data_IF_070417232459
#
_entry.id   IF_070417232459
#
_cell.length_a   1.000
_cell.length_b   1.000
_cell.length_c   1.000
_cell.angle_alpha   90.00
_cell.angle_beta   90.00
_cell.angle_gamma   90.00
#
_symmetry.space_group_name_H-M   'P 1'
#
loop_
_entity.id
_entity.type
_entity.pdbx_description
1 polymer ?
#
# COMPACT_ATOMS: atom_id res chain seq x y z
N UNK A 1 25.77 78.58 -9.19
CA UNK A 1 24.32 79.10 -8.85
C UNK A 1 24.10 78.92 -10.53
N UNK A 2 23.30 78.11 -10.97
CA UNK A 2 22.54 77.97 -12.26
C UNK A 2 21.03 77.34 -12.13
N UNK A 3 20.05 77.93 -11.65
CA UNK A 3 18.83 77.22 -11.55
C UNK A 3 18.25 76.62 -13.33
N UNK A 4 18.30 75.83 -13.16
CA UNK A 4 17.67 75.09 -14.80
C UNK A 4 16.06 74.69 -14.16
N UNK A 5 14.91 75.85 -15.16
CA UNK A 5 13.66 75.17 -15.11
C UNK A 5 13.24 74.43 -16.27
N UNK A 6 12.65 72.90 -15.77
CA UNK A 6 11.42 72.34 -16.51
C UNK A 6 10.01 73.09 -17.07
N UNK A 7 10.30 73.05 -18.27
CA UNK A 7 9.15 72.92 -18.92
C UNK A 7 7.40 71.73 -18.69
N UNK A 8 6.72 72.34 -18.23
CA UNK A 8 5.48 71.61 -18.02
C UNK A 8 5.28 71.49 -19.46
N UNK A 9 4.00 69.87 -19.55
CA UNK A 9 3.80 69.66 -21.27
C UNK A 9 2.64 70.38 -21.13
N UNK A 10 2.03 70.40 -22.12
CA UNK A 10 0.21 71.65 -22.39
C UNK A 10 -0.19 69.64 -22.81
N UNK A 11 -1.01 69.68 -21.97
CA UNK A 11 -2.41 68.75 -22.53
C UNK A 11 -3.38 69.21 -23.67
N UNK A 12 -2.95 68.16 -24.61
CA UNK A 12 -3.67 67.48 -25.93
C UNK A 12 -5.11 66.94 -24.98
N UNK A 13 -6.36 67.77 -25.77
CA UNK A 13 -7.69 66.54 -25.26
C UNK A 13 -7.39 65.90 -26.87
N UNK A 14 -7.20 64.64 -26.67
CA UNK A 14 -7.82 63.75 -27.86
C UNK A 14 -9.08 62.79 -27.52
N UNK A 15 -10.43 63.38 -28.13
CA UNK A 15 -11.66 62.95 -28.24
C UNK A 15 -11.15 61.76 -28.86
N UNK A 16 -11.63 60.36 -27.93
CA UNK A 16 -11.83 58.98 -28.43
C UNK A 16 -13.33 58.57 -28.29
N UNK A 17 -13.69 58.62 -29.86
CA UNK A 17 -15.00 58.31 -30.32
C UNK A 17 -15.17 56.68 -30.14
N UNK A 18 -15.31 55.90 -28.73
CA UNK A 18 -16.02 54.87 -28.34
C UNK A 18 -16.83 54.25 -29.12
N UNK A 19 -16.84 53.15 -30.27
CA UNK A 19 -17.35 52.70 -30.38
C UNK A 19 -17.95 51.39 -29.58
N UNK A 20 -18.87 51.05 -29.01
CA UNK A 20 -19.53 50.00 -28.31
C UNK A 20 -19.90 49.03 -29.54
N UNK A 21 -18.79 47.83 -29.90
CA UNK A 21 -19.51 46.86 -30.28
C UNK A 21 -19.64 45.36 -28.82
N UNK A 22 -21.15 45.32 -28.91
CA UNK A 22 -21.41 44.33 -28.06
C UNK A 22 -21.08 42.85 -28.53
N UNK A 23 -19.88 42.41 -28.64
CA UNK A 23 -19.92 41.29 -28.51
C UNK A 23 -20.40 40.38 -27.61
N UNK A 24 -21.66 39.36 -27.48
CA UNK A 24 -22.29 38.53 -26.73
C UNK A 24 -21.86 37.74 -26.96
N UNK A 25 -20.88 36.89 -26.49
CA UNK A 25 -19.66 36.00 -26.17
C UNK A 25 -21.10 34.96 -25.07
N UNK A 26 -21.93 34.34 -26.09
CA UNK A 26 -23.11 32.97 -25.46
C UNK A 26 -21.51 32.44 -24.77
N UNK A 27 -21.55 32.20 -23.37
CA UNK A 27 -20.85 31.50 -22.60
C UNK A 27 -21.55 30.34 -22.69
N UNK A 28 -21.93 29.64 -23.31
CA UNK A 28 -22.64 28.40 -23.09
C UNK A 28 -21.32 27.15 -21.66
N UNK A 29 -22.29 27.50 -20.46
CA UNK A 29 -21.95 26.87 -19.70
C UNK A 29 -21.91 25.50 -19.95
N UNK A 30 -20.52 24.62 -19.75
CA UNK A 30 -20.85 23.21 -20.37
C UNK A 30 -21.57 22.93 -18.55
N UNK A 31 -22.54 21.99 -19.06
CA UNK A 31 -23.30 21.26 -18.38
C UNK A 31 -22.47 20.95 -17.37
N UNK A 32 -22.74 21.04 -16.29
CA UNK A 32 -22.03 20.50 -14.82
C UNK A 32 -21.57 18.82 -14.85
N UNK A 33 -20.94 18.43 -15.13
CA UNK A 33 -20.14 17.21 -14.86
C UNK A 33 -21.20 16.30 -14.36
N UNK A 34 -22.64 16.04 -14.77
CA UNK A 34 -22.90 14.77 -13.54
C UNK A 34 -22.50 14.30 -12.89
N UNK A 35 -22.81 14.43 -11.89
CA UNK A 35 -21.78 13.77 -10.58
C UNK A 35 -21.86 11.76 -11.17
N UNK A 36 -21.03 11.21 -11.40
CA UNK A 36 -20.97 9.80 -11.53
C UNK A 36 -21.57 9.44 -10.20
N UNK A 37 -22.50 8.71 -10.79
CA UNK A 37 -22.75 7.50 -9.45
C UNK A 37 -21.59 6.57 -8.71
N UNK A 38 -22.04 6.89 -6.96
CA UNK A 38 -21.01 5.92 -6.55
C UNK A 38 -20.91 4.94 -7.07
N UNK A 39 -19.39 4.22 -7.27
CA UNK A 39 -19.02 2.80 -7.77
C UNK A 39 -19.05 1.75 -6.58
N UNK A 40 -20.57 1.47 -6.04
CA UNK A 40 -20.91 0.32 -5.18
C UNK A 40 -21.02 -0.84 -5.59
N UNK A 41 -19.91 -1.29 -6.23
CA UNK A 41 -20.35 -2.78 -6.93
C UNK A 41 -20.69 -4.18 -5.82
N UNK A 42 -19.87 -3.58 -4.72
CA UNK A 42 -20.49 -4.81 -3.35
C UNK A 42 -21.74 -4.94 -3.34
N UNK A 43 -22.65 -4.03 -3.67
CA UNK A 43 -24.45 -4.00 -3.00
C UNK A 43 -25.23 -4.66 -3.84
N UNK A 44 -24.79 -4.43 -5.21
CA UNK A 44 -25.25 -4.81 -6.71
C UNK A 44 -24.55 -6.55 -6.70
N UNK A 45 -23.53 -7.04 -6.08
CA UNK A 45 -22.78 -8.29 -6.50
C UNK A 45 -23.76 -9.22 -6.24
N UNK A 46 -24.01 -10.22 -6.51
CA UNK A 46 -24.42 -11.57 -5.90
C UNK A 46 -23.70 -12.13 -4.77
N UNK A 47 -24.23 -12.80 -4.04
CA UNK A 47 -23.90 -13.36 -3.08
C UNK A 47 -22.78 -14.61 -3.21
N UNK A 48 -22.94 -15.76 -4.32
CA UNK A 48 -22.31 -16.19 -4.99
C UNK A 48 -22.88 -16.21 -6.50
N UNK A 49 -21.80 -16.16 -7.55
CA UNK A 49 -21.83 -16.09 -9.02
C UNK A 49 -20.88 -17.02 -9.51
N UNK A 50 -19.87 -18.20 -8.90
CA UNK A 50 -19.20 -19.03 -9.29
C UNK A 50 -17.85 -17.73 -9.63
N UNK A 51 -17.71 -16.73 -8.97
CA UNK A 51 -16.57 -15.87 -9.51
C UNK A 51 -15.91 -15.54 -8.01
N UNK A 52 -14.65 -16.36 -8.49
CA UNK A 52 -13.79 -15.75 -6.92
C UNK A 52 -13.81 -14.23 -6.86
N UNK A 53 -13.93 -13.79 -5.81
CA UNK A 53 -13.38 -12.67 -5.60
C UNK A 53 -12.66 -11.78 -4.47
N UNK A 54 -11.57 -11.29 -4.49
CA UNK A 54 -10.69 -10.74 -3.84
C UNK A 54 -11.07 -8.81 -3.71
N UNK A 55 -11.19 -8.78 -2.80
CA UNK A 55 -11.19 -7.64 -2.65
C UNK A 55 -9.64 -6.73 -1.94
N UNK A 56 -9.30 -5.70 -2.36
CA UNK A 56 -8.42 -4.83 -2.27
C UNK A 56 -8.74 -3.37 -1.79
N UNK A 57 -7.81 -3.27 -0.69
CA UNK A 57 -8.06 -1.79 0.27
C UNK A 57 -6.76 -0.95 -0.77
N UNK A 58 -7.43 0.29 -0.96
CA UNK A 58 -6.52 1.59 -1.63
C UNK A 58 -6.28 1.06 -3.13
N UNK A 59 -7.08 0.92 -3.85
CA UNK A 59 -6.90 0.87 -5.36
C UNK A 59 -6.59 1.82 -6.23
N UNK A 60 -4.88 2.31 -6.09
CA UNK A 60 -3.97 3.24 -6.47
C UNK A 60 -3.64 2.49 -8.01
N UNK A 61 -3.31 3.32 -8.87
CA UNK A 61 -2.86 2.76 -10.11
C UNK A 61 -1.90 1.67 -10.14
N UNK A 62 -0.74 2.06 -9.06
CA UNK A 62 0.18 1.03 -9.26
C UNK A 62 -0.14 -0.49 -8.60
N UNK A 63 -0.97 -0.15 -7.57
CA UNK A 63 -1.78 -1.77 -7.61
C UNK A 63 -2.36 -2.24 -8.35
N UNK A 64 -3.43 -1.83 -8.77
CA UNK A 64 -4.04 -2.29 -10.19
C UNK A 64 -2.79 -2.98 -11.38
N UNK A 65 -2.00 -2.20 -11.23
CA UNK A 65 -0.80 -2.52 -12.26
C UNK A 65 -0.03 -3.50 -11.79
N UNK A 66 0.49 -3.87 -10.62
CA UNK A 66 1.03 -4.91 -10.04
C UNK A 66 -0.07 -5.92 -10.06
N UNK A 67 -1.26 -6.08 -9.68
CA UNK A 67 -2.18 -7.02 -9.99
C UNK A 67 -2.54 -7.63 -11.39
N UNK A 68 -2.30 -6.71 -12.20
CA UNK A 68 -2.41 -6.85 -13.90
C UNK A 68 -1.25 -7.20 -14.53
N UNK A 69 0.10 -7.40 -13.87
CA UNK A 69 1.18 -7.52 -14.37
C UNK A 69 1.38 -8.91 -13.43
N UNK A 70 1.23 -9.41 -12.58
CA UNK A 70 1.15 -10.67 -12.07
C UNK A 70 0.49 -11.58 -12.31
N UNK A 71 -1.31 -11.43 -13.17
CA UNK A 71 -2.26 -12.36 -14.03
C UNK A 71 -1.59 -12.09 -15.39
N UNK A 72 -0.75 -11.27 -15.96
CA UNK A 72 -0.56 -11.92 -17.51
C UNK A 72 0.77 -12.64 -17.51
N UNK A 73 1.66 -12.22 -16.07
CA UNK A 73 2.78 -13.39 -16.50
C UNK A 73 2.46 -15.00 -15.50
N UNK A 74 1.33 -15.06 -15.07
CA UNK A 74 0.89 -16.48 -14.88
C UNK A 74 1.14 -16.83 -13.35
N UNK A 75 1.88 -15.35 -12.34
CA UNK A 75 2.17 -15.91 -11.23
C UNK A 75 1.14 -15.68 -10.12
N UNK A 76 -0.06 -15.15 -10.43
CA UNK A 76 -1.60 -14.88 -9.90
C UNK A 76 -2.80 -14.88 -11.20
N UNK A 77 -2.91 -16.14 -11.06
CA UNK A 77 -3.93 -16.81 -12.29
C UNK A 77 -5.12 -17.32 -11.36
N UNK A 78 -6.21 -16.74 -11.36
CA UNK A 78 -7.19 -17.61 -10.61
C UNK A 78 -8.34 -17.43 -12.04
N UNK A 79 -8.90 -18.64 -12.14
CA UNK A 79 -9.96 -18.70 -14.07
C UNK A 79 -11.19 -17.45 -13.07
N UNK A 80 -11.76 -16.89 -13.58
CA UNK A 80 -12.81 -16.06 -13.49
C UNK A 80 -12.76 -15.12 -12.05
N UNK A 81 -11.22 -14.87 -11.54
CA UNK A 81 -11.01 -13.67 -10.92
C UNK A 81 -11.76 -12.71 -10.65
N UNK A 82 -12.76 -11.71 -9.68
CA UNK A 82 -13.14 -10.48 -9.71
C UNK A 82 -12.14 -9.58 -8.83
N UNK A 83 -11.65 -8.51 -9.07
CA UNK A 83 -10.79 -8.01 -8.04
C UNK A 83 -11.73 -6.50 -7.65
N UNK A 84 -12.27 -6.19 -6.50
CA UNK A 84 -13.00 -5.00 -6.24
C UNK A 84 -12.03 -3.81 -5.40
N UNK A 85 -11.76 -3.26 -5.92
CA UNK A 85 -10.89 -2.40 -5.15
C UNK A 85 -12.03 -1.43 -4.04
N UNK A 86 -11.59 -1.57 -3.20
CA UNK A 86 -12.24 -0.75 -2.05
C UNK A 86 -11.82 0.94 -1.64
N UNK A 87 -12.12 1.85 -1.41
CA UNK A 87 -11.97 2.91 -0.46
C UNK A 87 -12.46 4.10 0.07
N UNK A 88 -12.31 4.66 1.19
CA UNK A 88 -13.22 5.39 1.69
C UNK A 88 -13.49 7.26 0.54
N UNK A 89 -14.22 7.76 0.47
CA UNK A 89 -14.48 8.88 -0.45
C UNK A 89 -13.65 10.16 -0.10
N UNK A 90 -12.86 10.01 1.64
CA UNK A 90 -12.26 11.38 2.24
C UNK A 90 -10.35 10.67 2.05
N UNK A 91 -10.13 9.58 1.17
CA UNK A 91 -9.13 9.36 1.03
C UNK A 91 -8.24 10.37 -0.35
N UNK A 92 -6.69 10.83 -0.01
CA UNK A 92 -6.70 11.75 -1.22
C UNK A 92 -5.71 11.13 -2.00
N UNK A 93 -5.56 9.49 -2.41
CA UNK A 93 -5.20 9.39 -3.28
C UNK A 93 -6.48 9.29 -4.54
N UNK A 94 -5.51 9.78 -6.23
CA UNK A 94 -6.15 10.06 -7.43
C UNK A 94 -7.32 8.65 -7.87
N UNK A 95 -8.46 7.92 -7.44
CA UNK A 95 -9.21 6.76 -7.97
C UNK A 95 -9.66 7.34 -8.74
N UNK A 96 -9.27 8.72 -9.59
CA UNK A 96 -10.27 9.03 -10.98
C UNK A 96 -9.31 8.19 -12.24
N UNK A 97 -8.12 8.76 -11.63
CA UNK A 97 -6.75 7.97 -12.51
C UNK A 97 -6.52 6.60 -12.61
N UNK A 98 -6.51 5.75 -11.54
CA UNK A 98 -7.04 4.38 -11.01
C UNK A 98 -8.35 3.89 -12.20
N UNK A 99 -9.70 4.63 -12.33
CA UNK A 99 -10.29 4.14 -13.47
C UNK A 99 -10.19 4.31 -14.69
N UNK A 100 -9.20 5.40 -14.84
CA UNK A 100 -8.91 5.60 -16.25
C UNK A 100 -8.07 4.76 -16.64
N UNK A 101 -6.83 4.28 -15.68
CA UNK A 101 -6.33 2.91 -15.92
C UNK A 101 -6.84 1.77 -15.94
N UNK A 102 -7.95 1.72 -15.78
CA UNK A 102 -8.66 0.38 -15.55
C UNK A 102 -9.42 -0.01 -16.86
N UNK A 103 -10.08 1.50 -17.09
CA UNK A 103 -10.91 1.58 -18.74
C UNK A 103 -9.81 1.68 -20.08
N UNK A 104 -8.88 2.32 -19.83
CA UNK A 104 -8.18 2.20 -20.84
C UNK A 104 -7.37 1.11 -20.73
N UNK A 105 -6.84 0.00 -19.85
CA UNK A 105 -6.21 -1.45 -20.12
C UNK A 105 -7.27 -2.58 -20.52
N UNK A 106 -8.88 -2.05 -20.49
CA UNK A 106 -9.78 -3.29 -20.63
C UNK A 106 -9.51 -4.11 -19.50
N UNK A 107 -9.50 -3.62 -18.33
CA UNK A 107 -9.53 -4.87 -16.97
C UNK A 107 -10.86 -5.12 -16.60
N UNK A 108 -11.76 -5.96 -17.29
CA UNK A 108 -13.19 -6.16 -17.25
C UNK A 108 -13.37 -6.81 -15.73
N UNK A 109 -12.38 -7.24 -15.52
CA UNK A 109 -12.13 -8.14 -14.07
C UNK A 109 -12.09 -6.92 -12.77
N UNK A 110 -11.70 -6.23 -13.24
CA UNK A 110 -11.51 -5.08 -11.90
C UNK A 110 -12.91 -4.14 -11.74
N UNK A 111 -13.35 -4.17 -10.77
CA UNK A 111 -14.72 -3.13 -10.28
C UNK A 111 -14.34 -2.30 -9.07
N UNK A 112 -14.79 -1.05 -8.51
CA UNK A 112 -14.59 -0.47 -7.30
C UNK A 112 -15.86 0.14 -6.70
N UNK A 113 -15.57 -0.08 -5.05
CA UNK A 113 -16.51 -0.09 -3.99
C UNK A 113 -15.68 1.50 -3.41
N UNK A 114 -16.71 2.25 -3.53
CA UNK A 114 -16.60 3.61 -2.45
C UNK A 114 -17.24 3.60 -1.57
N UNK A 115 -16.81 3.94 -0.27
CA UNK A 115 -17.37 3.88 0.76
C UNK A 115 -17.14 5.25 1.36
N UNK A 116 -19.17 5.57 1.91
CA UNK A 116 -18.91 7.32 2.96
C UNK A 116 -19.25 7.21 3.74
N UNK A 117 -19.09 6.43 4.52
CA UNK A 117 -19.80 6.36 6.18
C UNK A 117 -18.40 7.28 7.14
N UNK A 118 -18.90 7.86 7.87
CA UNK A 118 -18.81 8.18 8.35
C UNK A 118 -17.15 7.54 9.62
N UNK A 119 -16.16 7.87 9.30
CA UNK A 119 -15.14 7.69 10.33
C UNK A 119 -13.88 8.97 10.87
N UNK A 120 -13.79 8.13 12.15
CA UNK A 120 -12.71 9.58 13.19
C UNK A 120 -12.03 7.98 13.90
N UNK A 121 -10.65 8.91 14.23
CA UNK A 121 -9.40 8.52 15.06
C UNK A 121 -10.12 7.27 16.45
N UNK A 122 -10.99 8.49 17.18
CA UNK A 122 -11.96 7.71 18.30
C UNK A 122 -12.66 6.48 18.15
N UNK A 123 -13.05 6.17 16.76
CA UNK A 123 -14.16 5.36 16.74
C UNK A 123 -13.50 4.04 15.74
N UNK A 124 -11.95 4.13 15.76
CA UNK A 124 -11.40 2.99 14.79
C UNK A 124 -11.78 1.55 15.67
N UNK A 125 -11.61 1.41 16.62
CA UNK A 125 -10.99 0.38 17.48
C UNK A 125 -12.58 0.01 18.27
N UNK A 126 -13.46 -0.05 17.41
CA UNK A 126 -14.78 -0.30 17.90
C UNK A 126 -16.56 -0.21 16.94
N UNK A 127 -17.49 -1.21 17.28
CA UNK A 127 -18.12 -0.77 16.02
C UNK A 127 -18.15 0.43 15.63
N UNK A 128 -18.73 1.28 14.71
CA UNK A 128 -18.71 2.32 13.94
C UNK A 128 -19.71 2.24 12.40
N UNK A 129 -19.66 3.20 12.17
CA UNK A 129 -20.58 3.44 10.78
C UNK A 129 -20.14 2.80 9.64
N UNK A 130 -18.42 2.46 9.44
CA UNK A 130 -17.63 1.25 8.57
C UNK A 130 -18.47 -0.18 8.52
N UNK A 131 -18.88 -0.09 9.86
CA UNK A 131 -19.14 -1.74 10.42
C UNK A 131 -19.17 -2.68 9.58
N UNK A 132 -20.56 -1.70 8.85
CA UNK A 132 -21.73 -2.78 7.74
C UNK A 132 -20.90 -2.72 6.30
N UNK A 133 -19.92 -2.18 6.21
CA UNK A 133 -19.45 -2.16 5.04
C UNK A 133 -18.05 -3.18 5.18
N UNK A 134 -17.60 -2.99 6.64
CA UNK A 134 -16.46 -4.32 6.71
C UNK A 134 -17.74 -5.58 6.55
N UNK A 135 -18.34 -5.70 7.10
CA UNK A 135 -19.38 -6.91 7.16
C UNK A 135 -20.14 -7.58 5.78
N UNK A 136 -20.07 -6.43 4.92
CA UNK A 136 -20.74 -6.82 3.52
C UNK A 136 -19.33 -7.15 2.93
N UNK A 137 -17.84 -6.69 2.61
CA UNK A 137 -16.37 -7.36 2.00
C UNK A 137 -16.43 -8.47 2.67
N UNK A 138 -16.33 -9.20 4.12
CA UNK A 138 -16.36 -9.82 4.65
C UNK A 138 -17.58 -11.48 3.57
N UNK A 139 -19.29 -11.10 3.68
CA UNK A 139 -19.57 -11.62 3.33
C UNK A 139 -19.71 -11.91 1.65
N UNK A 140 -19.08 -10.97 0.79
CA UNK A 140 -19.04 -10.76 -0.70
C UNK A 140 -17.66 -11.59 -1.29
N UNK A 141 -16.69 -11.28 -0.42
CA UNK A 141 -15.45 -11.36 -0.92
C UNK A 141 -14.92 -12.87 -0.76
N UNK A 142 -13.98 -12.89 -1.15
CA UNK A 142 -13.24 -15.13 -0.47
C UNK A 142 -11.74 -14.35 -0.10
N UNK A 143 -11.31 -12.97 0.01
CA UNK A 143 -9.97 -12.51 0.39
C UNK A 143 -9.80 -11.23 0.41
N UNK A 144 -9.32 -10.71 0.93
CA UNK A 144 -8.35 -9.12 1.33
C UNK A 144 -7.53 -8.99 0.98
N UNK A 145 -6.93 -7.81 0.37
CA UNK A 145 -5.40 -7.41 0.15
C UNK A 145 -5.44 -6.12 1.12
N UNK A 146 -4.25 -5.45 1.96
CA UNK A 146 -3.86 -4.38 2.13
C UNK A 146 -2.57 -3.83 1.82
N UNK A 147 -2.18 -3.12 0.68
CA UNK A 147 -1.35 -3.13 0.26
C UNK A 147 -0.27 -1.80 1.18
N UNK A 148 0.97 -1.38 0.25
CA UNK A 148 2.28 -0.66 1.20
C UNK A 148 1.32 0.84 0.87
N UNK A 149 2.17 1.35 1.19
CA UNK A 149 1.82 3.05 1.29
C UNK A 149 2.45 4.03 2.21
N UNK A 150 2.44 5.31 2.51
CA UNK A 150 2.22 6.20 3.86
C UNK A 150 2.43 5.56 5.11
N UNK A 151 3.27 6.62 5.77
CA UNK A 151 3.10 5.91 7.41
C UNK A 151 2.05 6.22 8.24
N UNK A 152 1.43 5.40 9.16
CA UNK A 152 0.54 5.60 9.85
C UNK A 152 0.77 6.50 10.82
N UNK A 153 0.05 7.24 11.05
CA UNK A 153 -0.23 8.22 12.09
C UNK A 153 -0.03 7.85 13.24
N UNK A 154 0.96 8.02 14.22
CA UNK A 154 1.67 7.61 15.26
C UNK A 154 0.55 7.65 16.84
N UNK A 155 0.05 8.45 16.12
CA UNK A 155 -1.68 8.48 17.44
C UNK A 155 -2.86 7.14 17.08
N UNK A 156 -3.10 6.73 16.19
CA UNK A 156 -3.63 5.68 15.51
C UNK A 156 -3.14 4.33 16.71
N UNK A 157 -1.56 4.25 17.54
CA UNK A 157 -1.29 3.26 18.24
C UNK A 157 -0.76 3.84 19.42
N UNK A 158 -1.32 4.98 19.39
CA UNK A 158 -1.36 5.67 20.96
C UNK A 158 0.53 6.25 21.14
N UNK A 159 1.33 6.67 20.24
CA UNK A 159 2.58 7.45 20.62
C UNK A 159 2.62 8.40 20.22
N UNK A 160 3.68 9.21 20.57
CA UNK A 160 3.98 10.56 19.59
C UNK A 160 4.74 9.93 18.39
N UNK A 161 4.26 11.44 17.34
CA UNK A 161 4.93 11.31 16.30
C UNK A 161 6.40 11.48 15.80
N UNK A 162 7.22 10.65 15.40
CA UNK A 162 8.71 11.16 15.09
C UNK A 162 8.51 12.03 14.10
N UNK A 163 9.83 12.79 14.01
CA UNK A 163 9.79 14.06 13.02
C UNK A 163 10.23 13.44 11.44
N UNK A 164 10.27 12.06 11.69
CA UNK A 164 10.60 11.58 10.30
C UNK A 164 9.27 10.81 9.66
N UNK A 165 8.37 10.64 10.60
CA UNK A 165 7.22 10.27 10.06
C UNK A 165 6.19 11.08 9.23
N UNK A 166 5.80 10.45 7.53
CA UNK A 166 4.88 11.15 6.74
C UNK A 166 3.52 10.73 6.76
N UNK A 167 2.74 11.73 7.27
CA UNK A 167 1.68 11.28 7.48
C UNK A 167 0.58 11.89 6.47
N UNK A 168 0.46 11.22 5.64
CA UNK A 168 -0.50 11.97 3.21
C UNK A 168 -1.59 11.91 3.81
N UNK A 169 -2.12 10.73 4.07
CA UNK A 169 -3.70 10.27 4.27
C UNK A 169 -3.91 9.53 5.29
N UNK A 170 -4.67 10.69 6.58
CA UNK A 170 -5.15 9.74 7.68
C UNK A 170 -6.45 9.04 7.34
N UNK A 171 -7.09 9.29 6.65
CA UNK A 171 -8.85 8.42 6.35
C UNK A 171 -7.96 7.17 6.07
N UNK A 172 -6.89 6.92 4.77
CA UNK A 172 -6.54 5.62 4.62
C UNK A 172 -6.70 5.08 5.83
N UNK A 173 -5.47 5.23 6.99
CA UNK A 173 -4.86 4.99 7.57
C UNK A 173 -6.29 3.95 8.64
N UNK A 174 -7.21 5.03 9.06
CA UNK A 174 -8.59 5.07 10.00
C UNK A 174 -9.01 4.08 9.53
N UNK A 175 -9.40 3.97 8.02
CA UNK A 175 -10.37 2.92 7.09
C UNK A 175 -9.58 1.71 7.31
N UNK A 176 -8.28 1.33 7.00
CA UNK A 176 -8.05 0.38 6.44
C UNK A 176 -7.90 -0.53 8.37
N UNK A 177 -6.67 0.18 9.42
CA UNK A 177 -6.95 0.34 10.63
C UNK A 177 -8.37 -0.68 11.28
N UNK A 178 -9.30 0.46 10.85
CA UNK A 178 -10.73 0.10 11.56
C UNK A 178 -11.00 -1.24 10.66
N UNK A 179 -10.96 -1.72 9.49
CA UNK A 179 -11.23 -2.85 8.91
C UNK A 179 -10.28 -4.10 9.50
N UNK A 180 -8.84 -3.77 9.33
CA UNK A 180 -8.12 -4.85 10.49
C UNK A 180 -8.86 -5.14 11.74
N UNK A 181 -9.35 -4.12 12.51
CA UNK A 181 -9.58 -4.27 14.22
C UNK A 181 -10.87 -5.24 14.07
N UNK A 182 -11.81 -4.93 12.83
CA UNK A 182 -13.16 -5.98 12.67
C UNK A 182 -12.95 -7.04 12.57
N UNK A 183 -12.05 -7.28 11.68
CA UNK A 183 -11.82 -8.84 10.92
C UNK A 183 -11.14 -9.40 11.92
N UNK A 184 -10.13 -9.23 12.66
CA UNK A 184 -9.23 -9.81 13.58
C UNK A 184 -9.20 -9.78 15.13
N UNK A 185 -10.24 -8.97 15.50
CA UNK A 185 -10.21 -7.71 16.79
C UNK A 185 -8.62 -7.53 17.38
N UNK A 186 -8.85 -6.77 18.40
CA UNK A 186 -7.29 -6.29 19.12
C UNK A 186 -7.72 -6.09 20.11
N UNK A 187 -6.33 -5.52 21.02
CA UNK A 187 -6.08 -5.49 22.30
C UNK A 187 -7.04 -4.19 23.06
N UNK A 188 -7.34 -3.42 22.09
CA UNK A 188 -8.14 -1.73 22.08
C UNK A 188 -9.73 -2.51 22.89
N UNK A 189 -10.13 -3.48 22.10
CA UNK A 189 -11.36 -4.15 23.14
C UNK A 189 -11.53 -5.39 22.91
N UNK A 190 -10.88 -6.38 23.97
CA UNK A 190 -10.62 -7.46 23.85
C UNK A 190 -12.11 -8.30 23.91
N UNK A 191 -13.12 -7.51 24.29
CA UNK A 191 -14.17 -8.26 24.11
C UNK A 191 -15.16 -8.46 22.71
N UNK A 192 -14.46 -6.97 21.77
CA UNK A 192 -14.90 -7.39 20.72
C UNK A 192 -14.72 -8.65 19.58
N UNK A 193 -15.80 -9.55 19.03
CA UNK A 193 -15.77 -10.26 18.26
C UNK A 193 -15.97 -9.89 16.88
N UNK A 194 -14.61 -10.42 16.91
CA UNK A 194 -13.70 -10.76 15.28
C UNK A 194 -14.83 -10.78 14.39
N UNK A 195 -14.96 -10.45 13.11
CA UNK A 195 -15.47 -10.93 12.12
C UNK A 195 -15.27 -12.22 11.36
N UNK A 196 -13.77 -12.81 11.24
CA UNK A 196 -13.25 -13.78 11.22
C UNK A 196 -13.95 -15.12 12.21
N UNK A 197 -14.25 -15.04 12.85
CA UNK A 197 -15.17 -16.03 14.15
C UNK A 197 -16.11 -17.11 13.39
N UNK A 198 -16.58 -15.91 11.78
CA UNK A 198 -17.85 -16.34 11.26
C UNK A 198 -17.22 -17.15 10.26
N UNK A 199 -15.49 -16.75 9.73
CA UNK A 199 -15.07 -17.68 8.57
C UNK A 199 -13.70 -17.69 8.99
N UNK A 200 -12.86 -18.33 10.16
CA UNK A 200 -12.00 -18.45 10.53
C UNK A 200 -10.84 -18.94 9.14
N UNK A 201 -11.17 -19.45 8.18
CA UNK A 201 -9.71 -19.85 7.08
C UNK A 201 -10.38 -18.67 5.88
N UNK A 202 -10.98 -17.62 6.27
CA UNK A 202 -10.88 -16.44 4.93
C UNK A 202 -9.50 -15.36 4.89
N UNK A 203 -8.69 -15.96 3.75
CA UNK A 203 -7.42 -15.05 3.61
C UNK A 203 -7.21 -13.36 4.07
N UNK A 204 -6.29 -13.50 3.93
CA UNK A 204 -5.67 -11.75 4.61
C UNK A 204 -4.34 -11.52 4.20
N UNK A 205 -3.97 -10.74 3.10
CA UNK A 205 -2.63 -10.50 2.90
C UNK A 205 -2.58 -8.76 3.44
N UNK A 206 -1.23 -8.65 3.94
CA UNK A 206 -1.12 -7.25 3.93
C UNK A 206 0.59 -7.21 3.64
N UNK A 207 0.52 -6.13 2.67
CA UNK A 207 2.02 -6.02 1.99
C UNK A 207 2.59 -4.46 2.59
N UNK A 208 3.81 -4.72 3.06
CA UNK A 208 4.41 -3.46 3.67
C UNK A 208 3.37 -2.40 4.60
N UNK A 209 3.16 -1.31 4.23
CA UNK A 209 2.13 -0.87 5.16
C UNK A 209 0.71 -1.84 5.41
N UNK A 210 0.58 -2.46 4.80
CA UNK A 210 -0.26 -3.48 5.29
C UNK A 210 -0.29 -4.67 6.18
N UNK A 211 1.34 -4.73 6.10
CA UNK A 211 1.57 -5.52 7.49
C UNK A 211 2.05 -4.60 8.62
N UNK A 212 2.21 -3.52 8.50
CA UNK A 212 1.77 -2.73 9.62
C UNK A 212 0.71 -2.53 10.10
N UNK A 213 -0.43 -2.45 9.19
CA UNK A 213 -1.95 -2.26 9.53
C UNK A 213 -3.06 -3.38 10.19
N UNK A 214 -2.12 -4.53 10.06
CA UNK A 214 -2.54 -5.78 10.65
C UNK A 214 -1.86 -5.72 11.98
N UNK A 215 -0.44 -4.86 12.07
CA UNK A 215 -0.13 -5.09 13.53
C UNK A 215 -0.86 -3.99 14.43
N UNK A 216 -1.48 -2.88 13.88
CA UNK A 216 -1.95 -1.41 14.37
C UNK A 216 -2.95 -1.72 14.67
N UNK A 217 -4.05 -2.34 13.72
CA UNK A 217 -5.18 -2.84 13.90
C UNK A 217 -5.36 -3.81 14.98
N UNK A 218 -4.75 -4.69 15.41
CA UNK A 218 -4.70 -5.42 16.21
C UNK A 218 -4.50 -5.13 17.87
N UNK A 219 -3.72 -4.02 17.72
CA UNK A 219 -3.67 -3.05 18.88
C UNK A 219 -1.78 -3.49 19.25
N UNK A 220 -0.84 -3.51 18.55
CA UNK A 220 0.43 -3.54 18.33
C UNK A 220 1.26 -1.98 17.79
N UNK A 221 2.08 -1.77 17.86
CA UNK A 221 3.08 0.01 17.78
C UNK A 221 4.16 -0.68 17.06
N UNK A 222 4.76 0.11 16.47
CA UNK A 222 5.56 0.54 15.10
C UNK A 222 6.75 1.34 15.77
N UNK A 223 8.18 0.71 15.24
CA UNK A 223 9.03 1.43 15.04
C UNK A 223 9.01 2.83 14.07
N UNK A 224 9.23 3.74 14.14
CA UNK A 224 8.74 4.91 13.25
C UNK A 224 10.07 5.34 12.30
N UNK A 225 10.77 4.91 12.90
CA UNK A 225 12.47 5.15 12.13
C UNK A 225 13.42 3.77 12.14
N UNK A 226 13.34 3.08 11.33
CA UNK A 226 14.40 1.89 11.65
C UNK A 226 15.81 2.41 11.67
N UNK A 227 16.26 3.24 10.84
CA UNK A 227 17.64 3.88 11.52
C UNK A 227 18.05 4.37 12.19
N UNK A 228 17.38 5.31 12.97
CA UNK A 228 17.43 6.10 13.92
C UNK A 228 16.97 5.29 15.63
N UNK A 229 16.44 4.60 15.46
CA UNK A 229 15.53 3.86 16.84
C UNK A 229 16.29 2.79 16.43
N UNK A 230 16.29 1.76 15.87
CA UNK A 230 16.91 0.63 15.85
C UNK A 230 18.59 0.20 15.82
N UNK A 231 19.09 1.36 14.89
CA UNK A 231 20.55 1.26 14.36
C UNK A 231 21.47 2.48 15.21
N UNK A 232 20.53 3.17 15.76
CA UNK A 232 20.99 4.81 16.20
C UNK A 232 21.50 5.58 14.78
N UNK A 233 21.07 5.52 13.71
CA UNK A 233 22.04 5.88 12.97
C UNK A 233 21.38 7.52 12.84
N UNK A 234 22.05 8.65 12.40
CA UNK A 234 21.14 9.74 12.27
C UNK A 234 21.65 10.61 11.26
N UNK A 235 22.82 9.94 10.27
CA UNK A 235 23.55 10.41 9.09
C UNK A 235 23.67 9.82 8.16
N UNK A 236 23.23 9.97 6.53
CA UNK A 236 23.15 8.88 5.43
C UNK A 236 24.24 7.62 5.57
N UNK A 237 25.15 8.65 5.92
CA UNK A 237 26.53 8.30 5.38
C UNK A 237 26.52 6.66 6.62
N UNK A 238 26.49 7.42 7.97
CA UNK A 238 26.53 6.10 9.03
C UNK A 238 25.80 5.27 8.68
N UNK A 239 23.96 5.11 7.92
CA UNK A 239 23.53 4.25 7.24
C UNK A 239 24.43 3.66 6.29
N UNK A 240 24.46 3.97 5.05
CA UNK A 240 25.26 3.59 4.16
C UNK A 240 26.56 2.30 4.81
N UNK A 241 26.79 2.93 5.79
CA UNK A 241 27.88 2.17 6.63
C UNK A 241 27.59 0.84 7.14
N UNK A 242 26.54 0.68 7.33
CA UNK A 242 25.69 -0.59 8.26
C UNK A 242 25.76 -1.84 6.86
N UNK A 243 25.66 -1.59 5.30
CA UNK A 243 25.39 -2.26 4.30
C UNK A 243 23.86 -2.68 4.01
N UNK A 244 23.85 -3.17 2.93
CA UNK A 244 22.84 -3.40 2.00
C UNK A 244 21.84 -4.29 3.36
N UNK A 245 22.03 -5.59 3.76
CA UNK A 245 21.14 -6.51 5.09
C UNK A 245 20.59 -5.63 6.03
N UNK A 246 20.77 -4.19 5.94
CA UNK A 246 20.56 -2.97 7.25
C UNK A 246 20.48 -1.92 6.79
N UNK A 247 19.38 -1.80 5.38
CA UNK A 247 19.08 -0.71 4.56
C UNK A 247 17.73 -0.34 4.41
N UNK A 248 17.06 -1.08 4.71
CA UNK A 248 15.58 -1.79 4.29
C UNK A 248 14.78 -0.72 3.29
N UNK A 249 15.57 0.60 2.61
CA UNK A 249 15.55 1.40 1.82
C UNK A 249 16.91 1.97 1.38
N UNK A 250 16.87 2.45 -0.14
CA UNK A 250 18.29 2.78 -0.48
C UNK A 250 18.48 4.21 -0.14
N UNK A 251 19.95 4.10 0.84
CA UNK A 251 20.23 5.15 1.18
C UNK A 251 21.32 6.25 0.27
N UNK A 252 21.82 5.85 -1.02
CA UNK A 252 22.17 6.43 -1.72
C UNK A 252 21.69 7.77 -2.69
N UNK A 253 19.92 7.28 -2.81
CA UNK A 253 18.80 8.45 -2.99
C UNK A 253 19.33 9.15 -2.51
N UNK A 254 19.82 9.69 -1.55
CA UNK A 254 19.31 11.27 -0.32
C UNK A 254 20.41 11.54 -0.86
N UNK A 255 21.71 11.29 -0.83
CA UNK A 255 23.06 11.12 -1.23
C UNK A 255 23.26 11.74 -2.89
N UNK A 256 22.34 11.47 -3.96
CA UNK A 256 22.72 11.17 -5.40
C UNK A 256 21.35 11.43 -5.74
N UNK A 257 20.16 12.32 -5.82
CA UNK A 257 19.11 12.52 -5.99
C UNK A 257 18.99 12.26 -7.74
N UNK A 258 20.21 12.91 -8.34
CA UNK A 258 20.54 13.10 -9.85
C UNK A 258 20.91 11.83 -10.90
N UNK A 259 21.37 10.69 -9.61
CA UNK A 259 21.75 9.11 -10.41
C UNK A 259 20.85 8.39 -10.98
N UNK A 260 19.26 8.46 -10.30
CA UNK A 260 18.62 7.38 -11.37
C UNK A 260 18.55 6.03 -10.64
N UNK A 261 18.84 6.44 -9.57
CA UNK A 261 19.24 5.07 -8.25
C UNK A 261 18.11 4.37 -8.16
N UNK A 262 17.92 3.13 -7.80
CA UNK A 262 16.50 2.36 -7.55
C UNK A 262 16.56 3.10 -5.97
N UNK A 263 14.94 3.08 -5.54
CA UNK A 263 14.20 3.57 -4.86
C UNK A 263 14.49 2.38 -3.27
N UNK A 264 15.02 1.53 -3.88
CA UNK A 264 14.38 0.47 -3.05
C UNK A 264 15.96 -0.21 -2.92
N UNK A 265 15.84 -0.98 -1.77
CA UNK A 265 16.77 -2.44 -1.16
C UNK A 265 16.61 -3.38 -1.27
N UNK A 266 17.62 -4.16 -1.58
CA UNK A 266 17.08 -5.93 -1.56
C UNK A 266 18.22 -6.51 -0.25
N UNK A 267 17.75 -7.06 0.31
CA UNK A 267 18.31 -7.92 1.88
C UNK A 267 17.74 -9.23 1.60
N UNK A 268 18.46 -10.16 2.71
CA UNK A 268 17.70 -11.50 3.20
C UNK A 268 16.89 -11.91 3.99
N UNK A 269 16.17 -12.59 4.14
CA UNK A 269 15.63 -12.83 5.23
C UNK A 269 15.61 -13.85 6.30
N UNK A 270 15.67 -14.09 7.65
CA UNK A 270 15.34 -14.88 8.46
C UNK A 270 14.39 -15.83 8.92
N UNK A 271 13.87 -17.21 7.94
CA UNK A 271 12.79 -17.59 8.23
C UNK A 271 12.73 -18.35 9.60
N UNK A 272 11.41 -18.20 10.26
CA UNK A 272 11.14 -18.69 11.34
C UNK A 272 10.65 -20.29 11.34
N UNK A 273 11.30 -21.41 12.05
CA UNK A 273 11.25 -22.93 11.74
C UNK A 273 9.70 -23.30 11.72
N UNK A 274 8.60 -22.42 11.62
CA UNK A 274 7.31 -22.82 12.04
C UNK A 274 6.58 -22.07 11.13
N UNK A 275 7.03 -20.96 10.31
CA UNK A 275 5.97 -20.22 9.37
C UNK A 275 5.83 -21.04 8.34
N UNK A 276 4.54 -20.51 7.85
CA UNK A 276 4.02 -20.81 6.55
C UNK A 276 5.14 -20.99 5.21
N UNK A 277 5.83 -20.58 5.64
CA UNK A 277 6.91 -20.15 4.36
C UNK A 277 7.72 -21.78 4.08
N UNK A 278 8.12 -22.18 5.68
CA UNK A 278 8.61 -23.59 5.97
C UNK A 278 7.34 -24.38 5.70
N UNK A 279 6.34 -24.22 6.49
CA UNK A 279 5.15 -25.62 6.70
C UNK A 279 4.36 -25.84 5.18
N UNK A 280 4.18 -24.82 4.51
CA UNK A 280 3.07 -24.73 3.52
C UNK A 280 3.93 -24.35 2.31
N UNK A 281 4.88 -23.36 1.94
CA UNK A 281 5.55 -22.84 0.71
C UNK A 281 6.40 -24.03 0.45
N UNK A 282 7.01 -24.61 1.83
CA UNK A 282 8.25 -25.79 1.33
C UNK A 282 9.70 -24.71 1.09
N UNK A 283 9.73 -23.98 1.92
CA UNK A 283 11.22 -23.10 1.96
C UNK A 283 11.84 -24.08 3.57
N UNK A 284 13.19 -23.90 3.64
CA UNK A 284 13.97 -24.24 4.75
C UNK A 284 14.15 -23.10 5.70
N UNK A 285 14.20 -23.52 6.81
CA UNK A 285 14.93 -21.85 7.84
C UNK A 285 16.67 -21.62 7.46
N UNK A 286 17.13 -22.86 6.90
CA UNK A 286 18.49 -22.40 6.67
C UNK A 286 18.37 -21.72 5.03
N UNK A 287 16.94 -21.56 4.14
CA UNK A 287 16.96 -20.71 2.76
C UNK A 287 16.58 -19.26 3.48
N UNK A 288 17.97 -18.21 3.05
CA UNK A 288 17.84 -16.92 2.83
C UNK A 288 17.53 -16.16 1.89
N UNK A 289 15.85 -16.40 1.61
CA UNK A 289 15.52 -15.80 0.32
C UNK A 289 15.95 -13.90 0.34
N UNK A 290 16.24 -13.46 -0.88
CA UNK A 290 16.30 -12.19 -0.90
C UNK A 290 15.27 -11.15 -1.49
N UNK A 291 14.58 -10.40 -0.71
CA UNK A 291 13.46 -9.35 -0.84
C UNK A 291 13.42 -8.24 -1.34
N UNK A 292 12.71 -7.85 -1.74
CA UNK A 292 12.79 -6.26 -2.11
C UNK A 292 12.46 -5.28 -1.32
N UNK A 293 12.63 -4.65 -0.57
CA UNK A 293 12.32 -3.64 0.84
C UNK A 293 12.48 -2.09 0.27
N UNK A 294 11.07 -1.73 1.04
CA UNK A 294 11.24 0.21 0.92
C UNK A 294 10.30 0.06 1.98
N UNK A 295 10.48 0.50 3.19
CA UNK A 295 10.46 1.00 4.29
C UNK A 295 11.57 1.34 5.31
N UNK A 296 10.54 2.74 5.97
CA UNK A 296 11.76 3.12 7.24
C UNK A 296 11.06 2.76 8.25
N UNK A 297 9.74 2.26 8.51
CA UNK A 297 9.02 2.08 9.94
C UNK A 297 9.26 -0.08 10.05
N UNK A 298 8.69 -0.40 11.11
CA UNK A 298 8.72 -1.78 11.19
C UNK A 298 7.67 -1.80 12.80
N UNK A 299 7.15 -3.11 12.67
CA UNK A 299 6.69 -3.90 13.82
C UNK A 299 7.37 -3.66 14.96
N UNK A 300 6.88 -2.89 16.36
CA UNK A 300 7.95 -3.23 17.53
C UNK A 300 7.18 -4.12 18.58
N UNK A 301 6.08 -3.57 18.90
CA UNK A 301 5.24 -4.09 19.89
C UNK A 301 4.23 -5.20 19.00
N UNK A 302 4.24 -6.48 19.17
CA UNK A 302 3.17 -7.38 18.47
C UNK A 302 1.78 -6.99 18.97
N UNK A 303 0.59 -6.66 17.74
CA UNK A 303 -0.91 -6.91 18.23
C UNK A 303 -1.28 -8.36 18.73
N UNK A 304 -2.31 -8.26 18.94
CA UNK A 304 -3.23 -9.58 19.51
C UNK A 304 -3.29 -10.27 18.35
N UNK A 305 -2.73 -11.89 18.77
CA UNK A 305 -3.09 -12.86 18.02
C UNK A 305 -1.70 -12.80 17.09
N UNK A 306 -1.19 -11.76 16.82
CA UNK A 306 0.26 -12.06 15.49
C UNK A 306 1.30 -12.44 16.18
N UNK A 307 1.95 -13.29 15.38
CA UNK A 307 3.56 -13.80 15.69
C UNK A 307 4.54 -13.35 14.45
N UNK A 308 5.77 -13.24 14.63
CA UNK A 308 7.04 -12.69 13.68
C UNK A 308 7.01 -14.33 13.21
N UNK A 309 6.94 -14.46 12.18
CA UNK A 309 7.64 -15.63 11.35
C UNK A 309 8.55 -15.42 9.97
N UNK A 310 9.47 -14.30 9.99
CA UNK A 310 10.38 -13.78 9.32
C UNK A 310 10.93 -12.49 9.97
N UNK A 311 12.38 -12.31 9.75
CA UNK A 311 12.55 -11.68 9.99
C UNK A 311 14.12 -10.93 9.23
N UNK A 312 14.83 -9.82 9.62
CA UNK A 312 15.95 -9.32 9.05
C UNK A 312 17.06 -10.06 9.07
N UNK A 313 18.02 -10.26 8.72
CA UNK A 313 19.49 -11.53 9.10
C UNK A 313 19.97 -11.16 10.03
N UNK A 314 19.93 -10.15 11.16
CA UNK A 314 20.50 -9.74 12.11
C UNK A 314 18.91 -10.01 13.49
N UNK A 315 17.94 -10.05 13.11
CA UNK A 315 16.74 -10.53 13.89
C UNK A 315 15.97 -8.91 14.50
N UNK A 316 16.28 -7.59 14.13
CA UNK A 316 16.15 -6.37 14.45
C UNK A 316 14.75 -6.14 14.25
N UNK A 317 14.55 -6.39 12.77
CA UNK A 317 13.20 -6.08 12.05
C UNK A 317 12.07 -7.18 11.93
N UNK A 318 11.34 -7.07 12.24
CA UNK A 318 10.31 -8.46 11.87
C UNK A 318 9.63 -7.94 10.17
N UNK A 319 9.84 -9.04 9.53
CA UNK A 319 9.70 -8.71 8.19
C UNK A 319 8.10 -9.65 7.48
N UNK A 320 7.89 -10.17 8.78
CA UNK A 320 6.58 -11.27 8.70
C UNK A 320 5.63 -11.32 9.68
N UNK A 321 4.28 -11.68 9.80
CA UNK A 321 4.04 -12.20 10.69
C UNK A 321 2.51 -12.74 9.81
N UNK A 322 2.18 -14.11 11.32
CA UNK A 322 1.10 -14.65 10.87
C UNK A 322 0.36 -14.77 12.47
N UNK A 323 -0.98 -14.91 11.84
CA UNK A 323 -1.93 -15.28 13.03
C UNK A 323 -2.00 -16.43 13.71
N UNK A 324 -2.32 -16.34 14.84
CA UNK A 324 -2.19 -18.04 15.36
C UNK A 324 -3.57 -18.87 15.54
N UNK A 325 -4.65 -17.97 15.48
CA UNK A 325 -6.22 -18.20 15.22
C UNK A 325 -6.33 -18.67 13.85
N UNK A 326 -6.15 -17.47 12.89
CA UNK A 326 -6.70 -17.42 11.89
C UNK A 326 -5.61 -17.87 10.53
N UNK A 327 -6.13 -19.03 10.16
CA UNK A 327 -3.95 -20.02 9.61
C UNK A 327 -4.63 -19.29 8.32
N UNK A 328 -4.53 -18.25 7.70
CA UNK A 328 -4.75 -17.72 6.82
C UNK A 328 -4.52 -16.11 6.58
N UNK A 329 -3.76 -15.63 7.36
CA UNK A 329 -3.60 -13.94 7.77
C UNK A 329 -2.25 -14.09 7.79
N UNK A 330 -1.31 -13.75 6.70
CA UNK A 330 -0.14 -13.19 6.34
C UNK A 330 0.06 -11.75 5.95
N UNK A 331 1.34 -11.35 6.79
CA UNK A 331 1.48 -9.99 6.74
C UNK A 331 3.14 -10.45 6.15
N UNK A 332 3.71 -9.63 5.06
CA UNK A 332 5.02 -9.14 4.70
C UNK A 332 5.13 -7.90 4.45
N UNK A 333 6.75 -7.09 5.39
CA UNK A 333 6.88 -6.05 5.34
C UNK A 333 7.09 -5.48 3.88
N UNK A 334 7.87 -6.35 3.09
CA UNK A 334 8.48 -6.82 1.74
C UNK A 334 7.65 -6.66 0.56
N UNK A 335 7.87 -6.28 -0.52
CA UNK A 335 7.23 -5.77 -2.05
C UNK A 335 7.18 -7.00 -2.48
N UNK A 336 6.47 -8.24 -2.87
CA UNK A 336 6.48 -9.39 -3.75
C UNK A 336 5.47 -9.16 -4.90
N UNK A 337 4.89 -7.97 -4.78
CA UNK A 337 3.93 -7.86 -5.79
C UNK A 337 4.52 -6.78 -7.08
N UNK A 338 5.75 -6.42 -6.85
CA UNK A 338 6.37 -5.32 -7.29
C UNK A 338 6.95 -5.63 -8.81
N UNK A 339 5.87 -4.87 -10.21
CA UNK A 339 6.14 -5.42 -11.42
C UNK A 339 7.36 -5.77 -11.52
N UNK A 340 8.44 -5.24 -11.29
CA UNK A 340 9.96 -5.46 -11.44
C UNK A 340 10.81 -6.63 -11.24
N UNK A 341 10.10 -6.96 -10.39
CA UNK A 341 10.91 -8.30 -9.44
C UNK A 341 11.22 -9.52 -10.96
N UNK A 342 10.01 -9.49 -12.20
CA UNK A 342 9.99 -10.41 -12.94
C UNK A 342 10.74 -9.72 -14.39
N UNK A 343 10.62 -8.50 -14.40
CA UNK A 343 11.40 -7.52 -15.45
C UNK A 343 13.12 -7.87 -15.38
N UNK A 344 13.24 -8.64 -17.11
CA UNK A 344 14.73 -8.98 -17.02
C UNK A 344 15.89 -7.55 -17.15
N UNK A 345 14.94 -6.83 -17.58
CA UNK A 345 16.02 -5.36 -18.60
C UNK A 345 16.52 -4.73 -17.44
N UNK A 346 17.90 -4.44 -17.62
CA UNK A 346 18.65 -3.55 -17.05
C UNK A 346 18.77 -2.32 -17.30
N UNK A 347 17.80 -1.86 -16.45
CA UNK A 347 17.47 -0.49 -16.42
C UNK A 347 18.00 0.58 -15.35
N UNK A 348 18.40 -0.48 -13.94
CA UNK A 348 18.37 0.52 -12.70
C UNK A 348 19.93 0.28 -12.30
N UNK A 349 20.00 0.90 -10.77
CA UNK A 349 21.70 1.20 -10.49
C UNK A 349 21.43 1.29 -9.09
N UNK A 350 21.81 0.31 -8.51
CA UNK A 350 21.83 0.57 -6.58
C UNK A 350 22.60 1.75 -6.45
N UNK A 351 23.80 1.58 -6.72
CA UNK A 351 24.81 2.52 -5.85
C UNK A 351 25.38 3.54 -7.36
N UNK A 352 26.15 5.05 -7.03
CA UNK A 352 26.63 5.81 -7.72
C UNK A 352 27.85 4.83 -8.71
N UNK A 353 27.71 4.98 -10.39
CA UNK A 353 28.79 4.64 -10.76
C UNK A 353 28.82 2.66 -11.07
N UNK A 354 28.03 1.94 -10.51
CA UNK A 354 27.39 0.62 -10.76
C UNK A 354 26.88 0.80 -12.38
N UNK A 355 27.03 -0.47 -12.76
CA UNK A 355 25.81 -0.93 -14.31
C UNK A 355 25.18 -1.43 -13.62
N UNK A 356 24.35 -0.87 -14.89
CA UNK A 356 22.60 -1.24 -14.75
C UNK A 356 22.58 -2.63 -14.82
N UNK A 357 21.30 -3.06 -13.76
CA UNK A 357 20.88 -4.33 -13.25
C UNK A 357 19.55 -4.18 -13.38
N UNK A 358 18.85 -5.80 -13.12
CA UNK A 358 17.51 -5.59 -12.94
C UNK A 358 17.09 -6.13 -12.06
N UNK A 359 15.57 -5.93 -11.62
CA UNK A 359 15.27 -6.54 -10.06
C UNK A 359 15.13 -8.22 -9.98
N UNK A 360 14.90 -8.25 -11.29
CA UNK A 360 15.25 -9.52 -11.56
C UNK A 360 16.33 -10.64 -11.33
N UNK A 361 17.49 -9.79 -11.65
CA UNK A 361 18.87 -10.52 -11.72
C UNK A 361 19.57 -10.34 -10.24
N UNK A 362 19.11 -8.75 -9.72
CA UNK A 362 19.08 -9.61 -8.02
C UNK A 362 18.91 -10.30 -7.45
N UNK A 363 17.88 -11.05 -7.47
CA UNK A 363 16.94 -11.69 -6.99
C UNK A 363 17.61 -13.24 -7.40
N UNK A 364 17.54 -13.71 -8.71
CA UNK A 364 18.16 -14.42 -9.46
C UNK A 364 19.86 -14.94 -8.61
N UNK A 365 20.41 -14.15 -8.54
CA UNK A 365 21.53 -14.23 -7.92
C UNK A 365 21.63 -14.93 -6.56
N UNK A 366 20.48 -15.18 -5.67
CA UNK A 366 20.38 -15.77 -4.41
C UNK A 366 19.21 -16.09 -4.45
N UNK A 367 19.39 -17.24 -4.96
CA UNK A 367 18.12 -18.57 -4.86
C UNK A 367 17.74 -19.05 -3.74
N UNK A 368 16.53 -19.44 -3.21
CA UNK A 368 15.40 -19.56 -4.01
C UNK A 368 14.20 -18.14 -4.07
N UNK A 369 15.33 -16.80 -4.26
CA UNK A 369 14.66 -15.49 -3.88
C UNK A 369 13.21 -15.43 -4.90
N UNK A 370 13.21 -15.84 -6.32
CA UNK A 370 12.74 -15.33 -7.22
C UNK A 370 10.93 -16.50 -6.77
N UNK A 371 10.81 -17.91 -6.73
CA UNK A 371 10.55 -18.68 -6.44
C UNK A 371 9.68 -18.53 -4.83
N UNK A 372 10.86 -17.68 -3.64
CA UNK A 372 10.07 -17.33 -2.44
C UNK A 372 9.14 -15.99 -2.79
N UNK A 373 9.53 -15.31 -3.47
CA UNK A 373 8.08 -14.42 -4.13
C UNK A 373 6.83 -14.72 -5.16
N UNK A 374 7.24 -15.65 -5.35
CA UNK A 374 5.93 -16.30 -6.41
C UNK A 374 5.53 -17.61 -5.79
N UNK A 375 5.96 -18.26 -4.53
CA UNK A 375 4.86 -18.79 -3.82
C UNK A 375 3.69 -18.11 -3.13
N UNK A 376 3.90 -16.79 -2.46
CA UNK A 376 3.27 -15.96 -1.57
C UNK A 376 1.79 -15.74 -2.68
N UNK A 377 2.24 -15.30 -3.85
CA UNK A 377 1.01 -15.45 -4.65
C UNK A 377 0.03 -16.94 -4.77
N UNK A 378 0.72 -17.86 -5.28
CA UNK A 378 0.20 -18.94 -5.23
C UNK A 378 -0.35 -19.34 -3.96
N UNK A 379 0.08 -19.25 -3.16
CA UNK A 379 -0.30 -19.59 -1.94
C UNK A 379 -1.71 -19.08 -1.65
N UNK A 380 -1.90 -17.62 -1.65
CA UNK A 380 -2.78 -16.62 -1.44
C UNK A 380 -4.02 -16.95 -2.69
N UNK A 381 -3.66 -17.29 -4.13
CA UNK A 381 -4.76 -17.91 -5.00
C UNK A 381 -5.22 -19.18 -4.79
N UNK A 382 -4.46 -20.31 -3.98
CA UNK A 382 -5.29 -21.37 -3.45
C UNK A 382 -5.82 -20.98 -2.56
N UNK A 383 -5.78 -20.05 -1.75
CA UNK A 383 -6.18 -19.75 -0.26
C UNK A 383 -7.76 -19.03 -0.79
N UNK A 384 -7.58 -17.99 -1.58
CA UNK A 384 -8.99 -17.76 -2.24
C UNK A 384 -9.61 -18.63 -2.96
N UNK A 385 -9.33 -19.47 -3.69
CA UNK A 385 -10.07 -21.14 -3.91
C UNK A 385 -10.85 -21.75 -2.82
N UNK A 386 -9.86 -21.98 -2.06
CA UNK A 386 -10.65 -22.73 -1.07
C UNK A 386 -11.57 -22.21 -0.20
N UNK A 387 -11.74 -20.96 -0.35
CA UNK A 387 -12.26 -19.74 0.92
C UNK A 387 -13.88 -19.72 -0.48
N UNK A 388 -13.40 -19.67 -1.47
CA UNK A 388 -14.88 -19.47 -2.41
C UNK A 388 -15.56 -21.19 -2.51
N UNK A 389 -15.15 -21.52 -2.32
CA UNK A 389 -15.84 -23.27 -2.07
C UNK A 389 -16.90 -23.69 -0.95
N UNK A 390 -16.69 -22.65 0.27
CA UNK A 390 -17.37 -22.68 1.53
C UNK A 390 -18.18 -21.27 1.64
#
# INVERSE_FOLDING_TARGET
MIKNAVPKPQARTLIVLAIAVAWTLGLAMAPPLAAQAPDRYLDTAPDRDGSVRLVIFNPETFNIRALATLRKNGTFDIPGLTVVGVYHVKQTANFAESRKYVAENGLDWFKFHEVSAEISEPALFRKNACTPEYELILKKADGVIFFGGPDIPASVFGEKTNLLTEITDPYRHWFEASAVFHLLGGFQDEKFVPLLEARPGFPVLGICLGHQTLNVGTGGTLVQDIWSELYAKTTVEDVIALGPEQWHNNPYRLLFPQDKLIGYNFHSLQLGNGSLFVKTMGFQPSDHPRILSSHHQAVEKMGKGLVAVASSRDGKVIEAVEHKKYPNVLGVQFHPEHPLLFDAEPRHRQKPGDPPTSFKAILEGTPPSIEFNQKIWSWLAGKLVESHGK
#
